data_IF_909707920189
#
_entry.id   IF_909707920189
#
_cell.length_a   1.000
_cell.length_b   1.000
_cell.length_c   1.000
_cell.angle_alpha   90.00
_cell.angle_beta   90.00
_cell.angle_gamma   90.00
#
_symmetry.space_group_name_H-M   'P 1'
#
loop_
_entity.id
_entity.type
_entity.pdbx_description
1 polymer ?
#
# COMPACT_ATOMS: atom_id res chain seq x y z
N UNK A 1 -47.86 -1.94 -26.66
CA UNK A 1 -46.73 -1.09 -26.56
C UNK A 1 -45.73 -2.41 -26.10
N UNK A 2 -44.52 -2.84 -26.31
CA UNK A 2 -43.52 -3.70 -26.12
C UNK A 2 -42.62 -3.05 -24.76
N UNK A 3 -42.37 -3.44 -23.22
CA UNK A 3 -41.48 -3.17 -22.54
C UNK A 3 -40.33 -2.84 -22.97
N UNK A 4 -39.92 -2.78 -24.10
CA UNK A 4 -38.81 -2.79 -24.90
C UNK A 4 -38.20 -1.33 -25.15
N UNK A 5 -39.47 -0.31 -25.01
CA UNK A 5 -38.72 1.13 -25.88
C UNK A 5 -38.14 2.47 -24.41
N UNK A 6 -38.50 1.83 -23.22
CA UNK A 6 -37.37 2.43 -22.13
C UNK A 6 -36.23 2.19 -22.45
N UNK A 7 -35.65 3.17 -22.53
CA UNK A 7 -33.88 3.61 -22.87
C UNK A 7 -33.17 3.14 -21.45
N UNK A 8 -32.80 1.80 -21.34
CA UNK A 8 -32.76 1.23 -20.35
C UNK A 8 -31.40 1.71 -19.60
N UNK A 9 -31.83 3.10 -18.60
CA UNK A 9 -30.90 3.93 -17.42
C UNK A 9 -30.38 2.46 -16.67
N UNK A 10 -29.24 2.15 -16.56
CA UNK A 10 -28.52 1.40 -15.75
C UNK A 10 -28.52 1.68 -14.08
N UNK A 11 -29.19 -0.08 -13.81
CA UNK A 11 -29.76 0.22 -13.10
C UNK A 11 -28.26 0.07 -11.79
N UNK A 12 -28.16 1.03 -10.84
CA UNK A 12 -27.22 1.54 -10.04
C UNK A 12 -27.09 0.95 -8.63
N UNK A 13 -28.37 0.24 -8.33
CA UNK A 13 -28.71 -0.24 -7.17
C UNK A 13 -27.56 -0.97 -6.13
N UNK A 14 -26.89 -2.00 -6.74
CA UNK A 14 -25.84 -2.04 -6.32
C UNK A 14 -24.24 -1.63 -5.90
N UNK A 15 -24.14 -0.58 -7.11
CA UNK A 15 -22.95 -0.22 -7.38
C UNK A 15 -22.38 1.09 -6.36
N UNK A 16 -23.74 1.87 -5.68
CA UNK A 16 -22.99 2.43 -5.28
C UNK A 16 -22.26 2.28 -3.81
N UNK A 17 -22.43 1.42 -2.96
CA UNK A 17 -21.50 0.80 -1.65
C UNK A 17 -20.38 0.70 -2.65
N UNK A 18 -20.02 0.19 -3.93
CA UNK A 18 -18.74 -0.52 -4.55
C UNK A 18 -17.90 0.83 -4.76
N UNK A 19 -18.72 1.94 -5.22
CA UNK A 19 -18.22 3.27 -6.13
C UNK A 19 -17.62 4.17 -4.17
N UNK A 20 -18.46 4.18 -3.97
CA UNK A 20 -17.91 4.69 -2.00
C UNK A 20 -16.89 3.79 -1.45
N UNK A 21 -16.92 2.85 -1.20
CA UNK A 21 -15.63 1.74 -0.94
C UNK A 21 -14.28 2.22 -1.72
N UNK A 22 -14.55 2.15 -3.17
CA UNK A 22 -13.62 2.18 -4.12
C UNK A 22 -12.84 3.66 -3.87
N UNK A 23 -13.84 4.67 -3.95
CA UNK A 23 -13.21 6.17 -3.61
C UNK A 23 -12.77 6.42 -2.15
N UNK A 24 -13.11 5.79 -1.55
CA UNK A 24 -12.66 5.87 -0.22
C UNK A 24 -11.31 5.01 -0.25
N UNK A 25 -10.60 4.06 -0.68
CA UNK A 25 -9.57 3.29 -0.48
C UNK A 25 -8.89 3.95 -1.75
N UNK A 26 -8.99 4.40 -2.83
CA UNK A 26 -8.55 5.27 -3.59
C UNK A 26 -8.17 5.87 -2.91
N UNK A 27 -8.46 7.26 -2.48
CA UNK A 27 -8.33 8.68 -1.76
C UNK A 27 -7.34 7.90 -0.40
N UNK A 28 -7.64 7.31 0.17
CA UNK A 28 -7.06 6.59 1.52
C UNK A 28 -5.34 6.52 1.08
N UNK A 29 -5.38 5.75 -0.05
CA UNK A 29 -3.80 5.44 -0.41
C UNK A 29 -3.31 6.69 -1.34
N UNK A 30 -4.28 7.44 -1.81
CA UNK A 30 -3.66 8.42 -2.89
C UNK A 30 -2.78 9.60 -1.43
N UNK A 31 -3.86 9.45 -0.06
CA UNK A 31 -3.32 10.58 0.69
C UNK A 31 -2.30 10.24 1.26
N UNK A 32 -2.24 8.74 1.72
CA UNK A 32 -1.25 8.01 2.71
C UNK A 32 0.20 7.98 1.29
N UNK A 33 0.33 7.87 -0.18
CA UNK A 33 1.25 8.01 -0.73
C UNK A 33 1.91 9.64 -1.04
N UNK A 34 0.76 10.38 -0.92
CA UNK A 34 0.96 11.69 -0.56
C UNK A 34 2.03 12.07 0.20
N UNK A 35 1.71 11.73 1.27
CA UNK A 35 1.96 11.71 2.81
C UNK A 35 3.69 11.19 2.76
N UNK A 36 3.70 10.00 2.12
CA UNK A 36 4.93 9.63 1.99
C UNK A 36 6.27 10.33 0.81
N UNK A 37 5.56 10.71 0.08
CA UNK A 37 6.15 11.25 -0.64
C UNK A 37 6.80 12.99 -0.60
N UNK A 38 6.24 13.77 0.57
CA UNK A 38 6.42 14.42 1.18
C UNK A 38 7.58 14.59 2.05
N UNK A 39 7.40 13.51 3.18
CA UNK A 39 8.26 13.42 4.09
C UNK A 39 9.47 12.93 3.42
N UNK A 40 9.39 12.12 2.35
CA UNK A 40 11.09 11.54 2.01
C UNK A 40 11.58 12.14 0.64
N UNK A 41 10.98 13.08 -0.21
CA UNK A 41 10.87 13.96 -1.47
C UNK A 41 11.31 12.98 -2.60
N UNK A 42 10.77 11.48 -2.12
CA UNK A 42 11.31 10.81 -3.67
C UNK A 42 9.68 10.47 -3.68
N UNK A 43 9.36 9.75 -5.60
CA UNK A 43 8.64 9.52 -6.05
C UNK A 43 8.25 8.21 -5.27
N UNK A 44 6.71 7.61 -5.28
CA UNK A 44 6.28 6.44 -4.08
C UNK A 44 6.81 5.41 -4.90
N UNK A 45 7.11 5.36 -6.05
CA UNK A 45 7.60 3.90 -6.58
C UNK A 45 9.18 3.52 -6.67
N UNK A 46 9.70 4.42 -6.77
CA UNK A 46 11.20 4.70 -5.49
C UNK A 46 11.05 4.06 -4.37
N UNK A 47 10.19 4.73 -3.13
CA UNK A 47 10.56 4.21 -1.55
C UNK A 47 10.06 3.03 -2.25
N UNK A 48 8.68 2.24 -2.42
CA UNK A 48 8.80 0.83 -2.64
C UNK A 48 9.68 0.27 -3.02
N UNK A 49 9.96 0.57 -4.34
CA UNK A 49 11.14 -0.03 -5.32
C UNK A 49 12.36 -0.47 -3.75
N UNK A 50 12.76 0.81 -2.99
CA UNK A 50 14.48 0.95 -2.36
C UNK A 50 13.69 -0.47 -0.88
N UNK A 51 12.38 -0.06 -0.75
CA UNK A 51 11.73 -0.83 0.93
C UNK A 51 11.48 -1.90 0.89
N UNK A 52 10.79 -2.19 -0.15
CA UNK A 52 10.09 -3.40 -0.66
C UNK A 52 10.88 -4.89 -0.37
N UNK A 53 12.06 -4.73 -0.88
CA UNK A 53 13.22 -6.01 -0.43
C UNK A 53 13.81 -6.23 1.21
N UNK A 54 13.40 -5.23 1.67
CA UNK A 54 13.72 -5.71 3.29
C UNK A 54 12.58 -5.79 4.04
N UNK A 55 13.03 -7.50 3.99
CA UNK A 55 11.77 -8.39 4.82
C UNK A 55 12.66 -9.00 5.91
N UNK A 56 12.40 -9.37 6.63
CA UNK A 56 12.77 -10.22 7.59
C UNK A 56 12.83 -11.66 7.01
N UNK A 57 14.01 -12.66 7.19
CA UNK A 57 14.03 -13.98 6.53
C UNK A 57 13.42 -15.17 7.63
N UNK A 58 12.65 -15.93 7.27
CA UNK A 58 12.22 -17.10 8.42
C UNK A 58 13.49 -18.19 7.65
N UNK A 59 13.95 -18.85 9.01
CA UNK A 59 14.74 -19.74 8.55
C UNK A 59 14.44 -20.44 9.84
N UNK A 60 13.94 -22.23 9.14
CA UNK A 60 13.51 -23.07 9.57
C UNK A 60 14.56 -24.09 9.61
N UNK A 61 15.24 -24.50 10.92
CA UNK A 61 16.13 -25.68 11.13
C UNK A 61 15.89 -26.30 12.24
N UNK A 62 15.63 -27.82 12.25
CA UNK A 62 15.66 -28.71 13.47
C UNK A 62 14.27 -28.55 13.86
N UNK A 63 13.46 -28.45 13.04
CA UNK A 63 11.89 -27.91 13.81
C UNK A 63 11.69 -26.70 14.61
N UNK A 64 12.84 -25.44 14.93
CA UNK A 64 12.86 -24.66 15.51
C UNK A 64 12.74 -22.92 14.22
N UNK A 65 11.99 -22.05 14.55
CA UNK A 65 11.62 -21.17 13.28
C UNK A 65 12.52 -19.77 13.91
N UNK A 66 13.05 -19.12 13.33
CA UNK A 66 13.71 -18.12 13.53
C UNK A 66 13.51 -16.82 12.91
N UNK A 67 13.72 -15.92 13.01
CA UNK A 67 13.60 -14.90 12.17
C UNK A 67 14.65 -14.04 11.81
N UNK A 68 15.25 -14.16 11.28
CA UNK A 68 16.90 -13.08 11.04
C UNK A 68 15.90 -11.47 10.20
N UNK A 69 15.83 -10.33 10.75
CA UNK A 69 16.18 -8.92 10.31
C UNK A 69 16.91 -8.91 9.32
N UNK A 70 16.25 -8.06 8.20
CA UNK A 70 17.09 -7.82 6.92
C UNK A 70 18.41 -6.80 7.25
N UNK A 71 19.59 -6.66 6.45
CA UNK A 71 20.52 -5.23 6.84
C UNK A 71 20.35 -4.58 5.91
N UNK A 72 19.80 -3.11 6.74
CA UNK A 72 19.26 -2.34 6.10
C UNK A 72 20.66 -1.23 5.56
N UNK A 73 20.53 -0.75 4.38
CA UNK A 73 21.91 0.41 4.02
C UNK A 73 21.94 1.32 4.73
N UNK A 74 22.53 2.33 4.23
CA UNK A 74 22.44 3.61 5.55
C UNK A 74 21.50 4.72 4.51
N UNK A 75 21.35 4.66 2.87
CA UNK A 75 20.19 4.99 1.87
C UNK A 75 19.33 4.94 2.58
N UNK A 76 18.93 3.26 2.93
CA UNK A 76 17.18 3.33 3.10
C UNK A 76 17.07 3.44 5.06
N UNK A 77 17.95 3.53 5.45
CA UNK A 77 17.78 3.96 7.31
C UNK A 77 17.20 5.58 6.99
N UNK A 78 17.89 6.31 5.98
CA UNK A 78 17.30 8.00 5.74
C UNK A 78 16.51 7.86 5.73
N UNK A 79 15.67 7.13 4.47
CA UNK A 79 14.43 7.44 3.93
C UNK A 79 13.65 6.96 5.55
N UNK A 80 13.86 5.63 5.65
CA UNK A 80 13.15 5.23 7.06
C UNK A 80 12.48 6.15 8.55
N UNK A 81 13.46 7.05 8.76
CA UNK A 81 13.92 8.38 9.35
C UNK A 81 13.35 9.08 8.98
N UNK A 82 13.29 9.59 8.12
CA UNK A 82 12.45 10.71 7.61
C UNK A 82 10.48 10.34 7.67
N UNK A 83 10.57 8.86 7.10
CA UNK A 83 9.06 8.41 8.05
C UNK A 83 8.60 8.63 8.90
N UNK A 84 9.45 8.59 9.86
CA UNK A 84 9.74 8.44 11.46
C UNK A 84 9.33 7.16 11.62
N UNK A 85 9.93 6.14 11.01
CA UNK A 85 9.89 4.83 11.54
C UNK A 85 10.50 4.41 12.43
N UNK A 86 10.19 3.94 13.73
CA UNK A 86 11.68 3.53 14.43
C UNK A 86 11.44 1.77 14.22
N UNK A 87 12.69 1.70 14.15
CA UNK A 87 13.11 0.31 13.66
C UNK A 87 13.61 -0.44 15.11
N UNK A 88 12.64 -1.88 15.70
CA UNK A 88 12.90 -2.06 16.64
C UNK A 88 13.77 -3.50 16.30
N UNK A 89 14.81 -3.60 17.05
CA UNK A 89 15.90 -3.69 17.16
C UNK A 89 16.46 -4.18 18.31
#
# INVERSE_FOLDING_TARGET
MSKHDLAARPIFHHTRDSIEAHLTIVFAALAVARRIQNQSGLAIANVIKQLRPLRTSTITINGTTQGFPPEIPAAQRDIIARLGIQIAY
#
